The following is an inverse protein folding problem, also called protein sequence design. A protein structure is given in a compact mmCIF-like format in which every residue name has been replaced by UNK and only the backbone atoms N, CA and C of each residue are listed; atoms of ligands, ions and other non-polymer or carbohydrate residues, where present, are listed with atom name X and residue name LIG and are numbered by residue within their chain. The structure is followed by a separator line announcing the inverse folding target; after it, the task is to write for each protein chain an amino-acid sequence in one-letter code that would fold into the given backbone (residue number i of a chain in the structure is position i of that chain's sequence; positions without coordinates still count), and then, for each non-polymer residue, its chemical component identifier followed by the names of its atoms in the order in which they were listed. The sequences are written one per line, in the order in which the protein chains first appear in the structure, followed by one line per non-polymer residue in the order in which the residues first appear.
data_IF_853711274726
#
_entry.id   IF_853711274726
#
_cell.length_a   1.000
_cell.length_b   1.000
_cell.length_c   1.000
_cell.angle_alpha   90.00
_cell.angle_beta   90.00
_cell.angle_gamma   90.00
#
_symmetry.space_group_name_H-M   'P 1'
#
loop_
_entity.id
_entity.type
_entity.pdbx_description
1 polymer ?
#
# COMPACT_ATOMS: atom_id res chain seq x y z
N UNK A 1 -0.96 -21.66 -6.76
CA UNK A 1 -1.87 -20.53 -6.76
C UNK A 1 -1.76 -19.37 -7.83
N UNK A 2 -0.51 -19.14 -8.65
CA UNK A 2 -0.84 -17.98 -9.96
C UNK A 2 -0.89 -18.98 -10.70
N UNK A 3 -0.14 -20.77 -10.96
CA UNK A 3 -0.08 -20.85 -12.63
C UNK A 3 -1.65 -21.67 -12.84
N UNK A 4 -2.42 -22.14 -11.71
CA UNK A 4 -3.92 -22.46 -11.53
C UNK A 4 -4.90 -21.19 -11.88
N UNK A 5 -4.90 -20.11 -11.57
CA UNK A 5 -5.45 -18.66 -11.68
C UNK A 5 -5.72 -18.37 -12.89
N UNK A 6 -4.11 -18.63 -13.48
CA UNK A 6 -4.06 -17.34 -14.41
C UNK A 6 -3.75 -18.42 -16.29
N UNK A 7 -3.19 -19.89 -15.54
CA UNK A 7 -2.65 -20.18 -16.71
C UNK A 7 -3.30 -21.53 -16.81
N UNK A 8 -4.39 -21.89 -16.20
CA UNK A 8 -5.50 -23.16 -16.00
C UNK A 8 -4.39 -24.81 -15.52
N UNK A 9 -3.14 -24.39 -14.94
CA UNK A 9 -1.92 -25.59 -14.93
C UNK A 9 -2.33 -25.73 -13.31
N UNK A 10 -2.49 -26.73 -13.34
CA UNK A 10 -2.73 -27.59 -11.85
C UNK A 10 -1.12 -28.56 -11.53
N UNK A 11 -0.30 -27.98 -11.00
CA UNK A 11 1.04 -28.70 -10.61
C UNK A 11 1.41 -28.49 -9.19
N UNK A 12 1.84 -29.77 -8.45
CA UNK A 12 2.45 -29.64 -7.02
C UNK A 12 3.66 -29.13 -6.86
N UNK A 13 3.74 -28.13 -5.39
CA UNK A 13 5.15 -27.02 -5.47
C UNK A 13 6.03 -27.98 -6.13
N UNK A 14 6.56 -29.03 -5.32
CA UNK A 14 7.48 -30.10 -5.87
C UNK A 14 7.54 -30.34 -6.90
N UNK A 15 6.29 -30.60 -8.03
CA UNK A 15 6.82 -30.69 -9.62
C UNK A 15 7.40 -29.40 -9.87
N UNK A 16 6.46 -28.44 -9.86
CA UNK A 16 7.71 -27.19 -10.14
C UNK A 16 8.76 -27.00 -9.87
N UNK A 17 9.26 -27.46 -8.09
CA UNK A 17 10.56 -27.19 -7.93
C UNK A 17 11.80 -28.15 -9.18
N UNK A 18 11.38 -29.35 -9.48
CA UNK A 18 11.94 -30.47 -9.88
C UNK A 18 12.10 -30.01 -10.89
N UNK A 19 11.17 -29.02 -12.14
CA UNK A 19 11.30 -28.91 -13.12
C UNK A 19 12.40 -27.58 -13.84
N UNK A 20 12.69 -26.92 -11.98
CA UNK A 20 13.52 -25.80 -12.19
C UNK A 20 14.92 -25.92 -12.12
N UNK A 21 15.13 -27.25 -11.44
CA UNK A 21 16.33 -28.05 -11.12
C UNK A 21 16.66 -28.47 -11.65
N UNK A 22 15.44 -29.29 -12.85
CA UNK A 22 15.99 -29.89 -13.91
C UNK A 22 16.87 -28.89 -15.41
N UNK A 23 16.09 -27.67 -15.04
CA UNK A 23 16.35 -26.27 -15.95
C UNK A 23 17.73 -25.61 -15.60
N UNK A 24 18.61 -26.07 -14.46
CA UNK A 24 19.62 -25.19 -13.72
C UNK A 24 19.19 -24.27 -13.43
N UNK A 25 17.70 -23.82 -13.50
CA UNK A 25 16.87 -21.95 -12.64
C UNK A 25 16.60 -22.34 -11.41
N UNK A 26 16.72 -23.03 -10.61
CA UNK A 26 16.67 -23.51 -9.22
C UNK A 26 16.91 -22.42 -8.10
N UNK A 27 18.36 -21.81 -8.78
CA UNK A 27 18.65 -20.49 -8.06
C UNK A 27 18.59 -19.48 -8.32
N UNK A 28 18.65 -18.61 -7.11
CA UNK A 28 18.44 -16.86 -7.79
C UNK A 28 19.85 -16.56 -8.40
N UNK A 29 19.91 -15.77 -9.00
CA UNK A 29 21.51 -15.03 -9.29
C UNK A 29 21.98 -14.24 -7.72
N UNK A 30 23.40 -15.46 -8.22
CA UNK A 30 24.40 -14.98 -6.63
C UNK A 30 24.75 -13.22 -6.37
N UNK A 31 24.23 -12.57 -6.73
CA UNK A 31 24.10 -11.06 -6.76
C UNK A 31 23.29 -10.35 -6.54
N UNK A 32 21.94 -10.64 -5.83
CA UNK A 32 20.65 -9.53 -5.86
C UNK A 32 20.85 -8.78 -4.56
N UNK A 33 21.92 -8.21 -3.87
CA UNK A 33 22.08 -7.33 -3.12
C UNK A 33 22.23 -6.37 -3.67
N UNK A 34 22.37 -5.82 -4.87
CA UNK A 34 22.49 -4.23 -4.90
C UNK A 34 21.82 -3.71 -5.92
N UNK A 35 20.26 -3.55 -6.03
CA UNK A 35 19.66 -2.42 -7.74
C UNK A 35 20.06 -1.38 -6.99
N UNK A 36 20.77 -0.43 -8.38
CA UNK A 36 20.77 0.72 -8.20
C UNK A 36 19.43 1.65 -8.25
N UNK A 37 19.18 2.55 -7.16
CA UNK A 37 18.14 3.03 -6.95
C UNK A 37 17.30 3.78 -8.16
N UNK A 38 17.79 3.96 -9.14
CA UNK A 38 16.66 3.94 -10.51
C UNK A 38 16.37 3.19 -11.28
N UNK A 39 16.41 1.68 -10.71
CA UNK A 39 15.75 0.55 -10.99
C UNK A 39 14.52 0.06 -9.91
N UNK A 40 14.77 0.97 -8.61
CA UNK A 40 13.90 0.39 -7.48
C UNK A 40 12.23 0.66 -7.16
N UNK A 41 12.53 1.48 -8.51
CA UNK A 41 10.88 2.29 -8.11
C UNK A 41 10.47 2.24 -9.76
N UNK A 42 9.18 1.20 -9.46
CA UNK A 42 7.98 0.87 -10.19
C UNK A 42 7.43 1.39 -9.37
N UNK A 43 6.81 2.81 -10.28
CA UNK A 43 5.36 3.78 -9.35
C UNK A 43 4.18 2.71 -9.38
N UNK A 44 3.98 1.95 -8.70
CA UNK A 44 2.50 1.31 -8.25
C UNK A 44 1.63 2.02 -8.56
N UNK A 45 0.82 1.84 -9.50
CA UNK A 45 -0.80 2.47 -9.88
C UNK A 45 -1.25 1.79 -10.35
N UNK A 46 -2.69 1.58 -10.05
CA UNK A 46 -3.55 0.81 -10.63
C UNK A 46 -4.03 1.63 -11.69
N UNK A 47 -4.38 0.87 -13.03
CA UNK A 47 -5.17 1.34 -14.08
C UNK A 47 -6.23 2.27 -13.89
N UNK A 48 -6.83 2.18 -12.63
CA UNK A 48 -8.31 2.57 -13.14
C UNK A 48 -8.44 3.45 -11.17
N UNK A 49 -9.65 4.68 -11.59
CA UNK A 49 -9.77 5.52 -10.10
C UNK A 49 -10.72 4.23 -9.38
N UNK A 50 -10.62 4.65 -8.13
CA UNK A 50 -11.35 3.43 -7.08
C UNK A 50 -11.11 1.80 -6.84
N UNK A 51 -9.92 1.84 -7.23
CA UNK A 51 -9.82 0.05 -7.07
C UNK A 51 -8.93 -0.13 -5.72
N UNK A 52 -7.82 1.12 -5.13
CA UNK A 52 -7.49 1.06 -4.06
C UNK A 52 -7.14 2.15 -3.66
N UNK A 53 -7.24 2.79 -2.54
CA UNK A 53 -6.30 4.05 -0.97
C UNK A 53 -6.15 3.44 -0.47
N UNK A 54 -4.78 4.25 -0.26
CA UNK A 54 -3.85 3.72 1.29
C UNK A 54 -4.21 4.84 2.16
N UNK A 55 -4.21 4.66 3.22
CA UNK A 55 -4.25 5.20 3.96
C UNK A 55 -3.63 5.22 5.34
N UNK A 56 -3.08 6.05 5.88
CA UNK A 56 -1.79 6.37 6.68
C UNK A 56 -2.31 7.58 7.54
N UNK A 57 -1.59 6.99 9.37
CA UNK A 57 -1.72 7.46 10.01
C UNK A 57 -0.52 8.24 10.96
N UNK A 58 0.18 9.74 10.74
CA UNK A 58 1.62 9.67 11.50
C UNK A 58 1.12 11.01 12.91
N UNK A 59 1.53 10.93 13.92
CA UNK A 59 1.88 11.82 14.97
C UNK A 59 2.46 13.11 13.93
N UNK A 60 1.91 14.43 13.94
CA UNK A 60 2.55 15.11 14.28
C UNK A 60 2.74 16.23 15.08
N UNK A 61 4.06 16.72 15.30
CA UNK A 61 4.45 17.32 16.30
C UNK A 61 3.39 18.40 16.83
N UNK A 62 3.78 18.60 18.45
CA UNK A 62 2.82 19.21 19.02
C UNK A 62 2.44 20.60 18.79
N UNK A 63 1.32 20.51 18.22
CA UNK A 63 0.86 22.22 18.08
C UNK A 63 0.74 22.77 19.22
N UNK A 64 1.53 24.32 19.57
CA UNK A 64 1.32 24.85 20.77
C UNK A 64 -0.47 25.45 20.61
N UNK A 65 -0.80 25.24 21.38
CA UNK A 65 -2.26 26.22 21.26
C UNK A 65 -2.16 26.95 22.94
N UNK A 66 -3.33 27.47 22.66
CA UNK A 66 -3.17 28.68 24.27
C UNK A 66 -3.41 28.42 25.90
N UNK A 67 -4.02 26.94 25.20
CA UNK A 67 -4.29 25.70 26.12
C UNK A 67 -2.94 24.87 26.34
N UNK A 68 -1.62 24.76 25.94
CA UNK A 68 -0.76 23.95 25.96
C UNK A 68 -0.09 23.39 24.85
N UNK A 69 0.66 22.46 24.59
CA UNK A 69 1.11 21.55 23.38
C UNK A 69 -0.07 20.11 23.73
N UNK A 70 -0.54 20.17 22.46
CA UNK A 70 -1.34 18.83 22.61
C UNK A 70 -0.55 17.85 21.52
N UNK A 71 -0.79 16.79 21.24
CA UNK A 71 -0.67 15.67 20.59
C UNK A 71 -1.79 15.98 19.20
N UNK A 72 -1.53 16.01 18.04
CA UNK A 72 -2.33 15.86 16.47
C UNK A 72 -1.72 14.71 16.19
N UNK A 73 -2.76 14.13 15.43
CA UNK A 73 -2.95 12.86 14.44
C UNK A 73 -2.86 13.52 13.01
N UNK A 74 -2.36 13.56 12.08
CA UNK A 74 -2.67 13.59 10.78
C UNK A 74 -3.04 11.81 10.20
N UNK A 75 -4.38 12.10 9.74
CA UNK A 75 -4.60 10.85 8.72
C UNK A 75 -4.73 11.48 7.27
N UNK A 76 -4.18 10.64 6.45
CA UNK A 76 -4.22 10.92 4.85
C UNK A 76 -4.13 9.72 4.16
N UNK A 77 -5.23 9.86 3.09
CA UNK A 77 -5.52 9.11 2.14
C UNK A 77 -5.06 9.33 1.08
N UNK A 78 -4.27 8.16 0.26
CA UNK A 78 -4.18 8.62 -0.64
C UNK A 78 -4.61 7.49 -2.01
N UNK A 79 -5.14 8.25 -2.64
CA UNK A 79 -5.81 7.50 -4.03
C UNK A 79 -4.75 7.18 -5.31
N UNK A 80 -4.49 5.04 -5.23
CA UNK A 80 -3.59 4.70 -5.91
C UNK A 80 -3.59 5.58 -7.37
N UNK A 81 -4.11 5.39 -8.40
CA UNK A 81 -3.85 5.60 -9.63
C UNK A 81 -4.33 7.42 -10.20
N UNK A 82 -5.05 8.08 -9.43
CA UNK A 82 -5.18 9.84 -9.34
C UNK A 82 -4.17 10.47 -8.55
N UNK A 83 -3.63 10.26 -7.65
CA UNK A 83 -2.49 10.96 -6.48
C UNK A 83 -4.04 11.61 -5.67
N UNK A 84 -5.04 11.55 -5.98
CA UNK A 84 -5.52 13.02 -4.90
C UNK A 84 -5.23 12.13 -3.47
N UNK A 85 -5.36 13.39 -2.64
CA UNK A 85 -5.40 13.65 -0.96
C UNK A 85 -5.84 13.78 -0.36
N UNK A 86 -6.83 13.03 0.39
CA UNK A 86 -7.99 13.50 1.44
C UNK A 86 -6.87 13.33 2.58
N UNK A 87 -7.08 14.25 3.45
CA UNK A 87 -6.06 15.11 4.53
C UNK A 87 -6.85 15.30 5.33
N UNK A 88 -7.22 15.02 6.89
CA UNK A 88 -7.33 15.35 8.74
C UNK A 88 -6.72 15.57 9.51
N UNK A 89 -6.73 16.13 10.28
CA UNK A 89 -6.10 16.20 11.83
C UNK A 89 -7.01 15.56 12.88
N UNK A 90 -6.61 14.64 13.94
CA UNK A 90 -8.13 14.42 14.60
C UNK A 90 -6.87 14.52 16.37
N UNK A 91 -7.29 14.94 17.14
CA UNK A 91 -6.44 15.07 18.34
C UNK A 91 -6.19 13.46 19.34
N UNK A 92 -6.94 12.69 18.61
CA UNK A 92 -6.49 10.95 19.01
C UNK A 92 -6.44 10.70 18.07
N UNK A 93 -5.81 9.38 18.23
CA UNK A 93 -5.12 8.04 16.68
C UNK A 93 -5.86 7.17 17.61
N UNK A 94 -7.10 6.72 17.27
CA UNK A 94 -8.36 5.79 17.66
C UNK A 94 -8.95 5.08 16.91
N UNK A 95 -10.04 3.57 17.12
CA UNK A 95 -10.82 3.55 16.03
C UNK A 95 -11.68 4.05 15.85
N UNK A 96 -12.39 5.05 16.93
CA UNK A 96 -13.24 5.85 16.11
C UNK A 96 -13.22 6.57 15.31
N UNK A 97 -12.03 7.36 15.59
CA UNK A 97 -11.30 8.41 14.58
C UNK A 97 -10.87 8.08 13.30
N UNK A 98 -10.69 6.53 13.10
CA UNK A 98 -9.93 5.73 11.60
C UNK A 98 -11.64 5.53 11.34
N UNK A 99 -12.62 5.36 11.82
CA UNK A 99 -13.47 5.20 11.06
C UNK A 99 -14.33 6.34 10.71
N UNK A 100 -14.45 7.76 10.94
CA UNK A 100 -14.59 8.64 10.91
C UNK A 100 -13.74 9.43 9.44
N UNK A 101 -12.78 9.05 9.62
CA UNK A 101 -11.75 9.61 8.86
C UNK A 101 -12.02 8.75 7.19
N UNK A 102 -12.69 7.29 7.46
CA UNK A 102 -13.01 6.64 6.25
C UNK A 102 -13.83 7.17 5.84
N UNK A 103 -15.09 7.69 6.33
CA UNK A 103 -16.55 7.81 5.98
C UNK A 103 -15.97 9.74 5.34
N UNK A 104 -15.08 10.09 5.86
CA UNK A 104 -14.57 11.64 5.42
C UNK A 104 -13.82 11.04 4.22
N UNK A 105 -13.18 10.20 3.59
CA UNK A 105 -12.67 9.84 2.68
C UNK A 105 -13.82 9.44 1.66
N UNK A 106 -14.53 8.49 1.84
CA UNK A 106 -15.75 8.06 0.83
C UNK A 106 -16.41 9.36 0.45
N UNK A 107 -16.69 10.03 1.26
CA UNK A 107 -17.75 11.57 0.80
C UNK A 107 -16.82 12.16 0.12
N UNK A 108 -15.38 12.13 -0.03
CA UNK A 108 -14.83 13.36 -0.25
C UNK A 108 -14.15 12.79 -1.81
N UNK A 109 -14.09 11.89 -1.79
CA UNK A 109 -13.42 11.05 -3.45
C UNK A 109 -14.85 11.18 -4.53
N UNK A 110 -14.31 11.82 -5.61
CA UNK A 110 -15.02 11.76 -6.74
C UNK A 110 -15.44 10.20 -7.47
N UNK A 111 -15.12 9.24 -6.82
CA UNK A 111 -15.97 7.86 -7.30
C UNK A 111 -15.68 7.17 -6.62
N UNK A 112 -16.26 6.26 -6.42
CA UNK A 112 -16.63 4.88 -5.40
C UNK A 112 -15.43 3.95 -4.86
N UNK A 113 -14.98 3.63 -3.81
CA UNK A 113 -14.02 2.95 -3.11
C UNK A 113 -13.86 1.49 -2.55
#
# INVERSE_FOLDING_TARGET
MHLKRYHDVDISASGVWRILRRLGMNRLPAAQRYKRHTGRWLRYAKQRPGHYVQIDVKFIEPITTGSGRRKRYQYTAIHDCTRLRVLRTYPRSDQKTAIQFLDYVLSRLPFQV
#
